data_IF_657736955583
#
_entry.id   IF_657736955583
#
_cell.length_a   1.000
_cell.length_b   1.000
_cell.length_c   1.000
_cell.angle_alpha   90.00
_cell.angle_beta   90.00
_cell.angle_gamma   90.00
#
_symmetry.space_group_name_H-M   'P 1'
#
loop_
_entity.id
_entity.type
_entity.pdbx_description
1 polymer ?
#
# COMPACT_ATOMS: atom_id res chain seq x y z
N UNK A 1 -3.61 -0.06 -19.97
CA UNK A 1 -3.87 0.13 -18.57
C UNK A 1 -2.53 0.01 -17.87
N UNK A 2 -2.02 -0.23 -18.43
CA UNK A 2 -0.13 -0.43 -18.01
C UNK A 2 0.50 0.25 -17.44
N UNK A 3 0.25 1.43 -17.20
CA UNK A 3 1.36 2.44 -16.42
C UNK A 3 0.72 2.60 -15.42
N UNK A 4 0.21 2.22 -14.25
CA UNK A 4 -0.27 2.90 -12.97
C UNK A 4 0.96 3.00 -12.21
N UNK A 5 2.18 2.74 -12.74
CA UNK A 5 3.43 2.58 -11.84
C UNK A 5 4.14 3.81 -13.19
N UNK A 6 5.16 4.73 -13.00
CA UNK A 6 5.93 5.51 -13.23
C UNK A 6 7.18 4.39 -13.30
N UNK A 7 7.83 4.32 -14.96
CA UNK A 7 8.60 3.59 -15.33
C UNK A 7 10.48 4.07 -14.52
N UNK A 8 10.16 5.12 -13.94
CA UNK A 8 11.31 5.76 -13.04
C UNK A 8 11.35 5.04 -11.75
N UNK A 9 10.32 4.26 -11.29
CA UNK A 9 10.19 3.85 -10.04
C UNK A 9 11.02 2.27 -10.15
N UNK A 10 12.01 1.88 -10.33
CA UNK A 10 13.21 1.24 -10.26
C UNK A 10 14.26 0.97 -9.54
N UNK A 11 13.05 0.60 -7.82
CA UNK A 11 13.89 0.22 -6.77
C UNK A 11 13.66 -1.43 -6.54
N UNK A 12 14.30 -2.17 -6.90
CA UNK A 12 13.76 -3.59 -6.31
C UNK A 12 13.80 -4.23 -4.99
N UNK A 13 12.93 -5.03 -4.75
CA UNK A 13 13.32 -5.55 -3.88
C UNK A 13 14.26 -6.96 -3.87
N UNK A 14 15.65 -6.61 -2.74
CA UNK A 14 16.84 -7.47 -2.92
C UNK A 14 15.90 -8.61 -2.62
N UNK A 15 16.16 -9.74 -3.03
CA UNK A 15 15.34 -11.54 -2.65
C UNK A 15 15.44 -11.54 -1.17
N UNK A 16 16.61 -11.09 -0.06
CA UNK A 16 16.66 -11.12 1.28
C UNK A 16 15.22 -10.62 2.16
N UNK A 17 13.93 -9.52 1.15
CA UNK A 17 13.23 -8.90 1.38
C UNK A 17 12.25 -10.36 1.90
N UNK A 18 11.34 -10.07 2.96
CA UNK A 18 10.50 -11.18 3.21
C UNK A 18 9.35 -10.45 3.31
N UNK A 19 9.30 -9.36 3.34
CA UNK A 19 8.15 -7.97 4.07
C UNK A 19 8.43 -7.05 3.11
N UNK A 20 7.11 -5.99 2.61
CA UNK A 20 7.05 -4.98 2.00
C UNK A 20 6.21 -4.05 2.81
N UNK A 21 6.97 -3.22 3.39
CA UNK A 21 5.90 -1.83 3.81
C UNK A 21 5.31 -1.16 2.84
N UNK A 22 4.25 -0.73 2.73
CA UNK A 22 3.96 0.33 1.45
C UNK A 22 3.11 1.49 2.34
N UNK A 23 3.65 2.69 2.34
CA UNK A 23 2.85 3.61 3.04
C UNK A 23 2.43 4.47 1.95
N UNK A 24 0.90 4.69 2.51
CA UNK A 24 0.39 5.92 1.34
C UNK A 24 0.83 7.00 2.07
N UNK A 25 1.05 7.99 0.99
CA UNK A 25 1.87 9.44 1.08
C UNK A 25 1.18 9.97 0.33
N UNK A 26 1.03 11.78 0.30
CA UNK A 26 1.35 12.62 -0.88
C UNK A 26 2.50 13.07 -1.46
N UNK A 27 2.82 13.36 -2.18
CA UNK A 27 3.79 14.40 -2.71
C UNK A 27 4.47 15.65 -1.70
N UNK A 28 3.36 16.02 -1.81
CA UNK A 28 4.05 17.36 -0.88
C UNK A 28 4.04 16.87 1.32
N UNK A 29 4.18 15.42 0.96
CA UNK A 29 4.35 15.11 2.54
C UNK A 29 6.00 14.48 2.62
N UNK A 30 6.70 15.17 2.05
CA UNK A 30 8.16 14.93 2.59
C UNK A 30 8.67 14.51 3.76
N UNK A 31 8.33 16.10 4.36
CA UNK A 31 8.00 15.91 6.35
C UNK A 31 8.24 14.91 6.80
N UNK A 32 6.79 14.33 6.55
CA UNK A 32 6.52 13.08 7.40
C UNK A 32 7.16 12.21 6.94
N UNK A 33 7.11 11.82 5.45
CA UNK A 33 8.07 10.87 5.09
C UNK A 33 9.08 10.82 5.73
N UNK A 34 10.14 11.96 6.04
CA UNK A 34 11.37 11.62 6.55
C UNK A 34 11.55 11.69 8.03
N UNK A 35 10.09 12.03 8.90
CA UNK A 35 10.04 11.55 9.83
C UNK A 35 9.75 9.83 10.01
N UNK A 36 9.47 9.34 9.28
CA UNK A 36 9.10 7.86 9.00
C UNK A 36 10.02 6.92 9.41
N UNK A 37 11.48 7.36 8.18
CA UNK A 37 12.53 7.17 7.58
C UNK A 37 13.22 7.37 8.75
N UNK A 38 13.67 8.38 9.70
CA UNK A 38 14.44 8.74 11.07
C UNK A 38 13.34 8.15 12.34
N UNK A 39 12.39 7.24 12.10
CA UNK A 39 11.75 6.79 13.07
C UNK A 39 11.87 5.17 13.19
N UNK A 40 10.01 4.61 13.08
CA UNK A 40 9.76 3.34 12.86
C UNK A 40 10.22 2.95 12.09
N UNK A 41 10.31 3.45 10.61
CA UNK A 41 11.15 2.80 9.53
C UNK A 41 12.76 3.00 9.34
N UNK A 42 13.24 3.31 10.50
CA UNK A 42 15.01 3.12 9.77
C UNK A 42 15.44 1.82 10.35
N UNK A 43 15.93 1.34 9.29
CA UNK A 43 16.43 -0.46 9.42
C UNK A 43 17.47 -0.83 10.36
N UNK A 44 18.50 0.69 10.52
CA UNK A 44 19.30 0.26 11.19
C UNK A 44 19.38 0.08 12.91
N UNK A 45 18.36 1.15 12.96
CA UNK A 45 17.77 1.08 14.45
C UNK A 45 17.06 0.23 14.81
N UNK A 46 16.17 -0.12 13.66
CA UNK A 46 15.22 -1.38 14.22
C UNK A 46 15.23 -3.07 13.97
N UNK A 47 16.26 -3.01 13.58
CA UNK A 47 17.14 -4.38 13.26
C UNK A 47 16.22 -5.25 12.06
N UNK A 48 15.78 -4.21 11.22
CA UNK A 48 14.64 -4.83 10.06
C UNK A 48 15.07 -5.28 8.77
N UNK A 49 15.95 -5.96 9.08
CA UNK A 49 16.99 -6.39 7.79
C UNK A 49 16.52 -7.40 6.82
N UNK A 50 14.82 -7.76 6.90
CA UNK A 50 14.63 -8.56 6.09
C UNK A 50 13.22 -7.74 5.34
N UNK A 51 12.56 -6.22 5.97
CA UNK A 51 11.56 -5.65 5.17
C UNK A 51 12.29 -3.85 4.53
N UNK A 52 11.47 -4.47 3.48
CA UNK A 52 11.81 -2.66 2.60
C UNK A 52 10.44 -1.90 3.01
N UNK A 53 10.38 -0.56 3.37
CA UNK A 53 10.10 0.49 3.45
C UNK A 53 9.72 1.22 2.09
N UNK A 54 8.69 1.57 1.40
CA UNK A 54 8.36 2.18 0.28
C UNK A 54 7.54 3.28 0.66
N UNK A 55 7.35 4.34 0.25
CA UNK A 55 6.06 5.13 -0.26
C UNK A 55 5.60 5.60 -1.83
N UNK A 56 4.38 5.44 -1.42
CA UNK A 56 3.53 5.13 -2.70
C UNK A 56 2.72 7.07 -2.51
N UNK A 57 3.14 7.64 -4.03
CA UNK A 57 2.78 8.75 -3.85
C UNK A 57 2.02 8.86 -5.48
N UNK A 58 1.17 10.12 -5.65
CA UNK A 58 0.00 10.10 -6.63
C UNK A 58 1.16 11.43 -7.26
N UNK A 59 0.32 11.46 -8.73
CA UNK A 59 0.58 12.59 -9.20
C UNK A 59 0.36 13.93 -8.47
N UNK A 60 0.58 15.02 -8.02
CA UNK A 60 0.03 16.79 -7.50
C UNK A 60 -0.24 17.66 -8.52
N UNK A 61 -1.51 18.23 -8.03
CA UNK A 61 -1.81 19.54 -8.94
C UNK A 61 -1.91 20.45 -8.18
N UNK A 62 -0.46 21.23 -8.06
CA UNK A 62 -0.59 22.65 -8.00
C UNK A 62 -1.40 23.92 -8.02
N UNK A 63 -2.27 24.12 -8.13
CA UNK A 63 -3.41 25.25 -8.85
C UNK A 63 -3.92 25.06 -10.33
N UNK A 64 -3.68 23.64 -10.13
CA UNK A 64 -4.32 23.41 -11.71
C UNK A 64 -3.50 22.87 -12.90
N UNK A 65 -1.92 23.15 -12.40
CA UNK A 65 -0.55 22.78 -13.10
C UNK A 65 -0.12 21.68 -12.31
N UNK A 66 0.38 20.66 -13.25
CA UNK A 66 1.29 19.49 -13.06
C UNK A 66 2.57 19.93 -12.19
N UNK A 67 2.80 20.00 -10.98
CA UNK A 67 4.07 20.31 -10.35
C UNK A 67 5.13 19.30 -10.68
N UNK A 68 6.22 19.67 -11.36
CA UNK A 68 7.05 18.54 -11.45
C UNK A 68 7.08 17.92 -9.72
N UNK A 69 7.87 16.49 -10.39
CA UNK A 69 8.41 15.63 -9.05
C UNK A 69 9.48 16.53 -8.53
N UNK A 70 9.37 16.15 -6.85
CA UNK A 70 10.02 17.04 -6.22
C UNK A 70 11.56 16.00 -6.13
N UNK A 71 12.46 16.79 -7.48
CA UNK A 71 13.66 15.84 -7.93
C UNK A 71 14.77 15.44 -6.95
N UNK A 72 14.57 16.13 -5.79
CA UNK A 72 15.58 16.10 -4.71
C UNK A 72 15.91 14.97 -3.99
N UNK A 73 13.90 14.39 -3.32
CA UNK A 73 13.72 13.24 -2.54
C UNK A 73 14.33 11.86 -3.12
N UNK A 74 13.91 11.55 -4.68
CA UNK A 74 14.42 10.32 -5.11
C UNK A 74 15.54 10.49 -5.50
N UNK A 75 16.42 11.25 -5.26
CA UNK A 75 17.92 11.23 -5.61
C UNK A 75 18.41 10.44 -4.38
N UNK A 76 18.18 11.40 -3.58
CA UNK A 76 18.47 10.83 -2.19
C UNK A 76 18.27 9.30 -1.22
N UNK A 77 16.83 9.34 -1.93
CA UNK A 77 16.54 7.94 -0.66
C UNK A 77 15.83 7.16 -1.24
N UNK A 78 15.63 6.67 -2.48
CA UNK A 78 15.26 5.79 -3.72
C UNK A 78 14.23 4.92 -2.84
N UNK A 79 13.32 5.16 -2.77
CA UNK A 79 11.82 4.49 -1.72
C UNK A 79 10.68 5.22 -1.94
N UNK A 80 10.72 5.72 -3.23
CA UNK A 80 9.39 6.00 -3.42
C UNK A 80 8.75 4.71 -4.44
N UNK A 81 7.06 5.00 -4.70
CA UNK A 81 6.63 4.19 -5.69
C UNK A 81 5.71 5.21 -6.35
N UNK A 82 5.90 5.59 -7.67
CA UNK A 82 5.07 7.00 -8.50
C UNK A 82 4.04 6.50 -9.23
N UNK A 83 3.13 6.88 -8.68
CA UNK A 83 1.15 6.19 -9.54
C UNK A 83 1.72 7.26 -10.46
N UNK A 84 0.83 6.90 -11.62
CA UNK A 84 0.30 7.78 -12.28
C UNK A 84 -0.93 8.44 -12.58
N UNK A 85 -1.54 7.84 -11.02
CA UNK A 85 -2.75 8.52 -10.60
C UNK A 85 -2.56 9.89 -9.64
N UNK A 86 -3.69 10.92 -10.17
CA UNK A 86 -3.99 12.23 -9.40
C UNK A 86 -4.22 11.95 -7.84
N UNK A 87 -3.63 12.30 -7.00
CA UNK A 87 -3.71 12.47 -5.23
C UNK A 87 -5.06 12.98 -5.30
N UNK A 88 -5.49 14.23 -6.00
CA UNK A 88 -6.38 14.53 -5.43
C UNK A 88 -8.23 14.28 -6.01
N UNK A 89 -8.08 12.82 -6.99
CA UNK A 89 -9.22 12.53 -8.04
C UNK A 89 -8.90 10.83 -7.46
N UNK A 90 -7.82 10.59 -7.13
CA UNK A 90 -7.74 8.98 -6.19
C UNK A 90 -7.61 8.95 -4.73
N UNK A 91 -8.70 8.89 -3.54
CA UNK A 91 -7.89 8.57 -2.33
C UNK A 91 -6.83 7.12 -1.89
N UNK A 92 -7.07 6.15 -3.11
CA UNK A 92 -6.69 5.16 -2.57
C UNK A 92 -5.15 4.91 -3.75
N UNK A 93 -3.91 4.59 -3.03
CA UNK A 93 -2.54 4.37 -3.61
C UNK A 93 -2.91 2.55 -3.32
N UNK A 94 -3.58 1.91 -2.96
CA UNK A 94 -3.61 0.61 -2.87
C UNK A 94 -3.63 -0.07 -3.87
N UNK A 95 -3.87 0.21 -5.12
CA UNK A 95 -3.89 -0.52 -6.56
C UNK A 95 -2.41 -0.44 -7.24
N UNK A 96 -1.50 0.58 -7.04
CA UNK A 96 -0.37 1.04 -7.69
C UNK A 96 0.59 0.06 -6.52
N UNK A 97 0.19 0.25 -5.37
CA UNK A 97 1.28 -0.23 -4.61
C UNK A 97 1.29 -1.99 -4.76
N UNK A 98 -0.06 -2.35 -4.94
CA UNK A 98 0.11 -4.05 -5.13
C UNK A 98 0.23 -4.64 -6.11
N UNK A 99 0.38 -3.41 -7.04
CA UNK A 99 0.86 -3.81 -8.72
C UNK A 99 2.27 -4.12 -8.26
N UNK A 100 3.04 -2.93 -7.90
CA UNK A 100 4.49 -2.57 -7.74
C UNK A 100 4.83 -3.73 -7.05
N UNK A 101 4.22 -4.40 -5.69
CA UNK A 101 4.74 -5.53 -4.87
C UNK A 101 4.62 -6.69 -6.07
N UNK A 102 3.59 -7.01 -6.90
CA UNK A 102 3.81 -8.37 -8.05
C UNK A 102 5.16 -8.07 -8.57
N UNK A 103 5.30 -6.48 -9.43
CA UNK A 103 5.91 -6.59 -10.30
C UNK A 103 7.80 -6.52 -10.30
N UNK A 104 7.13 -5.88 -8.91
CA UNK A 104 9.71 -5.60 -8.74
C UNK A 104 9.41 -6.05 -6.81
N UNK A 105 8.37 -6.66 -6.33
CA UNK A 105 8.66 -7.58 -5.24
C UNK A 105 8.52 -9.17 -5.11
N UNK A 106 8.44 -10.10 -6.59
CA UNK A 106 7.98 -11.33 -6.36
C UNK A 106 8.00 -12.31 -5.08
N UNK A 107 9.48 -11.67 -4.64
CA UNK A 107 9.72 -12.69 -3.36
C UNK A 107 9.11 -12.52 -2.01
N UNK A 108 8.52 -11.06 -1.65
CA UNK A 108 8.48 -10.79 -0.39
C UNK A 108 6.98 -11.66 -0.23
N UNK A 109 6.69 -12.17 1.08
CA UNK A 109 5.90 -13.17 1.67
C UNK A 109 4.55 -12.59 2.05
N UNK A 110 4.94 -11.20 3.07
CA UNK A 110 4.03 -10.09 3.38
C UNK A 110 3.69 -9.17 2.93
N UNK A 111 2.97 -8.50 2.59
CA UNK A 111 2.39 -7.08 2.18
C UNK A 111 1.81 -6.13 3.21
N UNK A 112 2.59 -5.48 3.61
CA UNK A 112 1.86 -4.18 5.01
C UNK A 112 1.52 -3.22 4.50
N UNK A 113 0.29 -2.29 4.43
CA UNK A 113 0.08 -1.01 3.71
C UNK A 113 -0.27 0.14 4.98
N UNK A 114 0.38 1.06 4.56
CA UNK A 114 -0.01 2.07 6.22
C UNK A 114 0.04 3.26 5.57
N UNK A 115 -0.63 4.38 6.66
CA UNK A 115 -0.74 5.75 6.22
C UNK A 115 0.54 6.22 6.99
N UNK A 116 1.03 7.74 6.51
CA UNK A 116 1.31 8.23 6.99
C UNK A 116 1.78 8.98 8.35
N UNK A 117 0.22 8.76 8.69
CA UNK A 117 0.03 8.76 10.60
C UNK A 117 -0.17 7.92 11.32
N UNK A 118 0.67 7.01 10.96
CA UNK A 118 0.83 4.95 11.97
C UNK A 118 2.50 5.14 12.14
N UNK A 119 2.23 4.79 13.91
CA UNK A 119 3.51 4.30 13.82
C UNK A 119 3.70 2.82 14.29
N UNK A 120 4.23 1.84 13.56
CA UNK A 120 4.18 0.78 13.83
C UNK A 120 5.84 -0.01 14.49
N UNK A 121 5.66 -1.24 15.05
CA UNK A 121 6.23 -1.91 15.20
C UNK A 121 6.55 -2.94 14.39
N UNK A 122 7.78 -3.19 13.57
CA UNK A 122 8.58 -3.49 12.83
C UNK A 122 8.10 -5.31 12.41
N UNK A 123 9.64 -4.72 13.87
CA UNK A 123 9.54 -6.31 14.47
C UNK A 123 8.42 -7.83 14.84
N UNK A 124 7.43 -6.77 15.34
CA UNK A 124 6.20 -7.38 15.57
C UNK A 124 5.67 -8.02 14.20
N UNK A 125 5.73 -7.63 13.16
CA UNK A 125 5.58 -7.56 12.18
C UNK A 125 5.94 -8.41 10.93
N UNK A 126 7.44 -8.64 11.09
CA UNK A 126 8.32 -9.53 10.59
C UNK A 126 7.88 -10.55 11.51
N UNK A 127 7.96 -11.15 12.80
CA UNK A 127 7.44 -12.15 13.10
C UNK A 127 6.58 -12.39 12.78
N UNK A 128 4.92 -11.90 12.69
CA UNK A 128 3.88 -12.68 12.61
C UNK A 128 4.09 -12.94 10.87
N UNK A 129 5.28 -12.39 10.03
CA UNK A 129 5.03 -12.58 8.57
C UNK A 129 5.39 -13.75 8.54
N UNK A 130 7.10 -14.40 10.05
CA UNK A 130 7.63 -15.88 9.66
C UNK A 130 6.76 -16.35 10.24
N UNK A 131 5.93 -16.29 11.42
CA UNK A 131 5.35 -17.18 11.44
C UNK A 131 4.09 -17.68 10.51
N UNK A 132 3.65 -16.90 9.53
CA UNK A 132 2.65 -17.10 8.72
C UNK A 132 3.64 -17.87 7.19
N UNK A 133 4.61 -18.22 7.22
CA UNK A 133 5.43 -18.40 6.02
C UNK A 133 5.18 -19.67 5.62
N UNK A 134 4.70 -20.34 6.06
CA UNK A 134 4.16 -21.89 5.71
C UNK A 134 2.73 -21.54 4.91
N UNK A 135 2.13 -20.15 4.56
CA UNK A 135 1.15 -19.85 3.66
C UNK A 135 1.82 -19.28 2.76
N UNK A 136 2.45 -19.11 2.23
CA UNK A 136 3.30 -18.79 0.90
C UNK A 136 2.20 -19.23 -0.02
N UNK A 137 2.23 -20.81 0.13
CA UNK A 137 1.31 -21.44 -1.04
C UNK A 137 0.48 -21.55 -1.30
N UNK A 138 -0.33 -21.36 -0.29
CA UNK A 138 -1.70 -20.93 0.04
C UNK A 138 -2.51 -19.88 -0.37
N UNK A 139 -3.51 -20.20 0.00
CA UNK A 139 -4.66 -19.08 -0.32
C UNK A 139 -4.27 -17.54 0.30
N UNK A 140 -3.48 -17.66 1.47
CA UNK A 140 -3.12 -16.07 2.53
C UNK A 140 -3.94 -15.92 2.95
N UNK A 141 -3.42 -14.58 3.77
CA UNK A 141 -4.57 -13.99 5.02
C UNK A 141 -4.80 -12.70 4.11
N UNK A 142 -5.72 -12.48 4.75
CA UNK A 142 -5.85 -10.81 5.57
C UNK A 142 -5.93 -10.52 6.35
N UNK A 143 -5.13 -9.64 7.12
CA UNK A 143 -4.89 -9.21 8.89
C UNK A 143 -5.10 -7.65 8.74
N UNK A 144 -5.79 -7.28 9.99
CA UNK A 144 -5.86 -5.83 10.19
C UNK A 144 -7.22 -5.96 11.18
N UNK A 145 -7.46 -4.73 11.63
CA UNK A 145 -8.51 -3.95 12.71
C UNK A 145 -9.61 -4.16 12.22
N UNK A 146 -10.60 -5.32 12.18
CA UNK A 146 -12.01 -5.56 11.25
C UNK A 146 -13.06 -5.70 12.15
N UNK A 147 -13.94 -4.40 11.73
CA UNK A 147 -15.11 -4.29 12.11
C UNK A 147 -16.41 -4.51 11.18
N UNK A 148 -17.30 -5.29 12.24
CA UNK A 148 -18.37 -6.12 11.02
C UNK A 148 -19.76 -5.38 11.08
N UNK A 149 -19.29 -3.95 10.84
CA UNK A 149 -20.36 -2.84 10.78
C UNK A 149 -20.32 -1.30 10.55
N UNK A 150 -20.83 -1.51 9.04
CA UNK A 150 -21.06 -0.52 8.57
C UNK A 150 -22.43 -0.44 7.64
N UNK A 151 -23.43 0.49 8.07
CA UNK A 151 -24.77 0.41 7.86
C UNK A 151 -24.79 1.51 6.03
N UNK A 152 -24.61 0.91 5.03
CA UNK A 152 -24.44 2.04 4.30
C UNK A 152 -26.40 1.75 3.73
N UNK A 153 -26.70 2.87 4.42
CA UNK A 153 -28.21 3.48 3.42
C UNK A 153 -28.33 3.58 2.74
N UNK A 154 -28.26 2.95 1.10
CA UNK A 154 -29.30 3.09 -0.21
C UNK A 154 -30.44 3.44 -0.10
N UNK A 155 -30.78 3.82 -1.17
CA UNK A 155 -32.40 4.54 -1.36
C UNK A 155 -33.24 3.11 -0.89
N UNK A 156 -32.90 2.12 -0.92
CA UNK A 156 -33.59 0.65 -0.86
C UNK A 156 -33.52 -0.17 -0.05
N UNK A 157 -31.96 -0.20 0.04
CA UNK A 157 -31.58 -1.76 1.03
C UNK A 157 -30.18 -1.37 1.95
N UNK A 158 -30.19 -1.89 3.13
CA UNK A 158 -29.21 -2.07 4.26
C UNK A 158 -28.26 -2.78 4.07
N UNK A 159 -26.68 -2.54 3.43
CA UNK A 159 -25.98 -3.54 3.60
C UNK A 159 -24.89 -3.85 4.39
N UNK A 160 -24.65 -4.79 4.84
CA UNK A 160 -24.08 -5.31 6.24
C UNK A 160 -22.58 -6.00 5.38
N UNK A 161 -21.23 -5.45 5.62
CA UNK A 161 -20.11 -5.51 5.18
C UNK A 161 -19.08 -5.41 6.18
N UNK A 162 -17.98 -6.49 6.50
CA UNK A 162 -17.41 -6.47 7.29
C UNK A 162 -16.35 -5.46 6.74
N UNK A 163 -15.51 -4.75 7.44
CA UNK A 163 -14.27 -4.08 6.73
C UNK A 163 -13.16 -3.90 7.61
N UNK A 164 -12.04 -4.03 7.33
CA UNK A 164 -10.99 -3.92 8.16
C UNK A 164 -10.82 -2.18 8.52
N UNK A 165 -10.08 -1.79 9.28
CA UNK A 165 -10.41 -0.44 9.49
C UNK A 165 -9.32 -0.01 10.15
N UNK A 166 -8.78 1.68 10.11
CA UNK A 166 -7.56 1.83 11.17
C UNK A 166 -6.26 1.82 10.27
N UNK A 167 -6.66 1.80 9.56
CA UNK A 167 -5.60 2.25 8.25
C UNK A 167 -4.06 1.46 8.22
N UNK A 168 -4.15 0.11 8.75
CA UNK A 168 -3.07 -0.73 8.91
C UNK A 168 -3.50 -1.98 8.47
N UNK A 169 -2.97 -2.48 7.04
CA UNK A 169 -3.73 -3.66 7.42
C UNK A 169 -2.59 -4.91 6.30
N UNK A 170 -2.23 -6.00 6.59
CA UNK A 170 -1.49 -7.00 6.10
C UNK A 170 -1.42 -8.25 5.83
N UNK A 171 -1.44 -8.04 4.17
CA UNK A 171 -1.79 -9.25 2.78
C UNK A 171 -0.65 -9.83 3.34
N UNK A 172 -1.08 -11.59 3.72
CA UNK A 172 0.08 -12.19 3.85
C UNK A 172 -0.28 -13.54 3.13
N UNK A 173 0.57 -14.32 2.30
CA UNK A 173 1.32 -15.13 1.41
C UNK A 173 1.14 -14.43 -0.37
N UNK A 174 1.80 -15.51 -1.05
CA UNK A 174 2.14 -14.50 -2.16
C UNK A 174 1.02 -14.75 -3.25
N UNK A 175 0.29 -15.51 -2.77
CA UNK A 175 -1.00 -15.71 -3.96
C UNK A 175 -2.21 -14.77 -3.88
N UNK A 176 -2.17 -14.81 -2.31
CA UNK A 176 -3.37 -14.03 -2.10
C UNK A 176 -3.33 -12.68 -2.59
N UNK A 177 -2.18 -12.06 -3.16
CA UNK A 177 -1.64 -10.68 -3.57
C UNK A 177 -2.00 -10.87 -5.03
N UNK A 178 -2.35 -11.62 -5.99
CA UNK A 178 -2.57 -12.51 -7.30
C UNK A 178 -4.02 -11.74 -7.12
N UNK A 179 -4.30 -12.98 -6.44
CA UNK A 179 -6.04 -12.94 -6.49
C UNK A 179 -6.83 -11.85 -6.11
N UNK A 180 -6.26 -11.47 -4.77
CA UNK A 180 -6.65 -9.75 -5.00
C UNK A 180 -6.72 -8.78 -6.28
N UNK A 181 -5.40 -8.66 -6.84
CA UNK A 181 -4.96 -8.05 -7.81
C UNK A 181 -6.66 -8.52 -9.06
N UNK A 182 -6.52 -9.88 -9.25
CA UNK A 182 -7.40 -10.26 -10.57
C UNK A 182 -8.73 -10.23 -9.92
N UNK A 183 -8.95 -9.95 -8.38
CA UNK A 183 -11.04 -9.51 -8.29
C UNK A 183 -10.77 -7.91 -8.43
N UNK A 184 -9.41 -7.55 -8.17
CA UNK A 184 -10.00 -5.71 -8.19
C UNK A 184 -9.98 -5.56 -9.84
N UNK A 185 -9.28 -6.30 -10.60
CA UNK A 185 -9.01 -6.16 -12.16
C UNK A 185 -10.55 -5.84 -12.84
N UNK A 186 -11.20 -7.52 -11.90
CA UNK A 186 -12.11 -7.60 -12.21
C UNK A 186 -14.13 -7.18 -12.11
N UNK A 187 -13.22 -6.04 -11.09
CA UNK A 187 -14.41 -4.88 -10.65
C UNK A 187 -14.37 -3.94 -11.42
N UNK A 188 -15.09 -2.95 -11.49
CA UNK A 188 -15.61 -1.89 -12.01
C UNK A 188 -14.93 -0.94 -11.07
N UNK A 189 -13.46 -1.29 -10.51
CA UNK A 189 -12.24 -0.27 -9.59
C UNK A 189 -11.74 1.05 -10.37
N UNK A 190 -11.65 1.32 -11.28
CA UNK A 190 -11.42 2.24 -12.18
C UNK A 190 -12.66 3.30 -12.61
N UNK A 191 -13.59 2.51 -12.79
CA UNK A 191 -14.72 3.55 -13.74
C UNK A 191 -15.62 3.64 -12.47
N UNK A 192 -16.04 3.28 -11.44
CA UNK A 192 -17.29 3.16 -10.31
C UNK A 192 -16.44 4.61 -9.52
N UNK A 193 -17.23 5.46 -10.01
CA UNK A 193 -17.02 6.83 -8.35
C UNK A 193 -17.44 6.37 -7.16
N UNK A 194 -17.86 5.99 -6.53
CA UNK A 194 -17.97 4.85 -5.45
C UNK A 194 -16.70 4.38 -5.04
N UNK A 195 -16.25 3.60 -6.00
CA UNK A 195 -14.78 2.76 -5.37
C UNK A 195 -13.70 4.17 -5.41
N UNK A 196 -13.69 5.11 -6.43
CA UNK A 196 -12.32 6.18 -6.50
C UNK A 196 -12.71 6.61 -5.46
N UNK A 197 -13.78 7.19 -4.69
CA UNK A 197 -14.11 8.05 -3.54
C UNK A 197 -14.28 7.12 -2.22
N UNK A 198 -14.51 5.45 -2.16
CA UNK A 198 -13.89 4.96 -0.48
C UNK A 198 -12.26 4.42 -0.37
N UNK A 199 -12.51 4.55 1.23
CA UNK A 199 -11.32 4.21 1.57
C UNK A 199 -10.72 2.84 1.10
N UNK A 200 -9.54 2.46 0.93
CA UNK A 200 -8.86 1.44 0.59
C UNK A 200 -9.03 0.48 1.37
N UNK A 201 -9.22 0.79 2.56
CA UNK A 201 -9.80 -0.36 4.33
C UNK A 201 -10.87 -1.12 3.71
N UNK A 202 -11.97 -0.01 3.05
CA UNK A 202 -13.42 -1.28 2.79
C UNK A 202 -13.64 -1.26 1.54
N UNK A 203 -12.48 -1.07 0.87
CA UNK A 203 -12.62 -1.85 -0.61
C UNK A 203 -11.77 -2.99 -0.77
N UNK A 204 -10.88 -3.44 0.22
CA UNK A 204 -9.84 -4.97 0.14
C UNK A 204 -10.73 -5.77 1.08
N UNK A 205 -11.79 -5.67 1.54
CA UNK A 205 -12.26 -6.65 2.39
C UNK A 205 -13.45 -6.95 2.11
#
# INVERSE_FOLDING_TARGET
>A
MDDLVSNDTKNYCEASHNMLVVVDSKERYIEKRTRIRNTWANSHRMNTSYTKTMFVTGKYLMNGKKTGQIDGEDHDFHDRIHSNLYEDLTSDMFFPALRYALDYCPNVGCLLFTNTDQILNLEGFENLCKEYDVLQNKDGLFLGHCSTKIEISGFFTTFQMSYCSGGVYMLVGRRARNHLLTALLDTNWFTSLYTRQSNSDVLVT
#
